data_IF_822979173447
#
_entry.id   IF_822979173447
#
_cell.length_a   1.000
_cell.length_b   1.000
_cell.length_c   1.000
_cell.angle_alpha   90.00
_cell.angle_beta   90.00
_cell.angle_gamma   90.00
#
_symmetry.space_group_name_H-M   'P 1'
#
loop_
_entity.id
_entity.type
_entity.pdbx_description
1 polymer ?
#
# COMPACT_ATOMS: atom_id res chain seq x y z
N UNK A 1 10.74 -5.24 48.24
CA UNK A 1 11.90 -4.65 47.69
C UNK A 1 11.31 -5.51 46.08
N UNK A 2 11.54 -3.86 45.01
CA UNK A 2 12.02 -3.94 43.91
C UNK A 2 13.34 -4.31 43.56
N UNK A 3 13.69 -5.14 43.20
CA UNK A 3 14.78 -5.95 42.79
C UNK A 3 15.02 -5.12 40.83
N UNK A 4 15.90 -4.26 40.57
CA UNK A 4 15.96 -3.91 39.61
C UNK A 4 17.09 -4.65 38.94
N UNK A 5 17.03 -5.32 38.20
CA UNK A 5 18.30 -6.09 37.48
C UNK A 5 18.36 -5.05 35.92
N UNK A 6 19.63 -5.01 35.87
CA UNK A 6 20.25 -3.88 35.08
C UNK A 6 20.80 -4.67 33.41
N UNK A 7 19.88 -3.98 32.60
CA UNK A 7 20.52 -4.77 31.02
C UNK A 7 21.73 -4.96 31.04
N UNK A 8 21.97 -6.43 30.55
CA UNK A 8 23.11 -7.02 30.48
C UNK A 8 22.92 -7.27 29.14
N UNK A 9 24.16 -7.60 28.43
CA UNK A 9 24.49 -8.09 27.20
C UNK A 9 24.82 -9.10 27.02
N UNK A 10 23.20 -10.01 26.17
CA UNK A 10 23.68 -11.68 26.21
C UNK A 10 25.06 -11.92 25.33
N UNK A 11 25.91 -12.73 25.94
CA UNK A 11 26.62 -13.39 25.34
C UNK A 11 26.67 -14.21 24.02
N UNK A 12 27.86 -13.70 23.14
CA UNK A 12 27.65 -14.19 21.55
C UNK A 12 27.01 -15.49 21.59
N UNK A 13 27.35 -16.27 22.17
CA UNK A 13 27.41 -17.84 22.14
C UNK A 13 25.33 -17.77 22.59
N UNK A 14 24.98 -17.10 22.93
CA UNK A 14 23.57 -17.47 23.18
C UNK A 14 22.45 -16.68 21.84
N UNK A 15 22.93 -16.15 21.30
CA UNK A 15 22.55 -15.14 20.08
C UNK A 15 22.79 -15.40 18.72
N UNK A 16 24.13 -16.16 18.90
CA UNK A 16 24.73 -16.64 17.92
C UNK A 16 23.80 -17.41 16.21
N UNK A 17 23.05 -17.97 16.69
CA UNK A 17 21.66 -18.50 15.84
C UNK A 17 21.07 -17.35 15.02
N UNK A 18 20.44 -16.77 16.39
CA UNK A 18 19.98 -15.47 15.76
C UNK A 18 20.31 -14.70 14.76
N UNK A 19 21.44 -14.18 15.31
CA UNK A 19 22.55 -13.35 14.51
C UNK A 19 22.56 -14.07 12.92
N UNK A 20 23.04 -15.48 13.05
CA UNK A 20 23.07 -15.97 11.86
C UNK A 20 21.70 -16.09 11.01
N UNK A 21 20.92 -16.55 11.02
CA UNK A 21 19.49 -16.59 10.76
C UNK A 21 19.10 -15.05 10.18
N UNK A 22 19.25 -13.93 11.40
CA UNK A 22 19.30 -12.96 10.60
C UNK A 22 20.30 -11.95 9.36
N UNK A 23 21.32 -12.48 9.39
CA UNK A 23 22.08 -12.15 8.60
C UNK A 23 22.22 -13.10 7.24
N UNK A 24 22.04 -14.38 7.15
CA UNK A 24 21.53 -15.20 5.97
C UNK A 24 20.24 -14.64 5.22
N UNK A 25 19.22 -14.00 6.15
CA UNK A 25 17.65 -13.51 5.27
C UNK A 25 18.16 -12.25 5.10
N UNK A 26 19.54 -11.50 5.65
CA UNK A 26 19.85 -10.20 4.92
C UNK A 26 20.35 -10.33 3.50
N UNK A 27 20.99 -11.13 3.53
CA UNK A 27 22.12 -11.68 1.94
C UNK A 27 21.28 -12.14 1.50
N UNK A 28 20.30 -13.25 1.71
CA UNK A 28 19.66 -13.50 0.60
C UNK A 28 18.26 -12.55 -0.10
N UNK A 29 18.30 -11.61 1.03
CA UNK A 29 17.09 -10.68 0.42
C UNK A 29 18.12 -9.56 -1.05
N UNK A 30 19.22 -9.54 -0.39
CA UNK A 30 20.28 -8.81 -1.12
C UNK A 30 20.81 -9.42 -2.64
N UNK A 31 20.93 -10.56 -2.29
CA UNK A 31 21.47 -11.39 -3.53
C UNK A 31 20.03 -11.30 -4.76
N UNK A 32 18.42 -11.79 -4.19
CA UNK A 32 17.06 -11.88 -4.64
C UNK A 32 17.25 -10.37 -5.29
N UNK A 33 17.73 -9.07 -4.55
CA UNK A 33 17.63 -7.63 -5.30
C UNK A 33 18.51 -7.17 -6.02
N UNK A 34 19.48 -7.78 -6.12
CA UNK A 34 20.49 -7.60 -7.56
C UNK A 34 20.14 -8.57 -8.53
N UNK A 35 20.02 -9.76 -8.51
CA UNK A 35 19.06 -10.86 -9.49
C UNK A 35 18.02 -9.87 -10.50
N UNK A 36 17.65 -9.45 -9.21
CA UNK A 36 16.37 -8.35 -9.88
C UNK A 36 16.60 -7.76 -10.70
N UNK A 37 17.76 -6.58 -10.48
CA UNK A 37 17.83 -5.65 -10.77
C UNK A 37 18.67 -6.08 -12.28
N UNK A 38 20.24 -7.06 -12.22
CA UNK A 38 20.51 -7.53 -13.95
C UNK A 38 18.98 -8.00 -14.82
N UNK A 39 18.32 -8.45 -14.33
CA UNK A 39 17.16 -8.75 -15.17
C UNK A 39 16.50 -7.79 -15.56
N UNK A 40 15.56 -6.33 -14.93
CA UNK A 40 15.75 -5.74 -14.81
C UNK A 40 16.58 -4.97 -16.12
N UNK A 41 17.82 -4.61 -16.28
CA UNK A 41 18.81 -4.06 -16.78
C UNK A 41 18.54 -4.70 -18.34
N UNK A 42 18.41 -5.92 -18.33
CA UNK A 42 18.73 -6.94 -19.55
C UNK A 42 17.25 -6.46 -20.00
N UNK A 43 16.25 -6.56 -19.62
CA UNK A 43 14.73 -6.50 -19.99
C UNK A 43 15.10 -4.64 -20.78
N UNK A 44 15.36 -3.67 -20.04
CA UNK A 44 15.61 -2.26 -20.36
C UNK A 44 17.07 -2.59 -21.82
N UNK A 45 17.81 -3.07 -21.98
CA UNK A 45 18.27 -3.23 -22.79
C UNK A 45 17.91 -3.82 -24.33
N UNK A 46 16.43 -4.37 -23.87
CA UNK A 46 15.36 -5.10 -25.10
C UNK A 46 15.95 -6.55 -25.64
N UNK A 47 16.52 -7.20 -24.12
CA UNK A 47 16.63 -8.71 -24.26
C UNK A 47 15.41 -9.27 -24.30
N UNK A 48 15.27 -10.53 -24.28
CA UNK A 48 13.59 -10.99 -24.70
C UNK A 48 13.60 -11.23 -22.97
N UNK A 49 12.25 -11.42 -22.56
CA UNK A 49 11.96 -12.02 -21.20
C UNK A 49 11.68 -13.17 -21.13
N UNK A 50 12.06 -14.07 -22.53
CA UNK A 50 12.08 -15.45 -22.66
C UNK A 50 13.12 -16.02 -22.18
N UNK A 51 13.49 -16.88 -21.15
CA UNK A 51 14.39 -17.37 -20.44
C UNK A 51 14.33 -17.05 -18.49
N UNK A 52 13.77 -15.86 -18.35
CA UNK A 52 14.03 -15.18 -17.11
C UNK A 52 13.83 -15.69 -16.09
N UNK A 53 12.19 -16.48 -16.68
CA UNK A 53 11.13 -17.11 -15.56
C UNK A 53 9.96 -17.12 -16.27
N UNK A 54 8.47 -18.10 -15.71
CA UNK A 54 6.79 -17.66 -16.45
C UNK A 54 6.66 -16.36 -15.79
N UNK A 55 6.20 -15.72 -17.15
CA UNK A 55 5.47 -14.19 -16.67
C UNK A 55 4.08 -14.91 -16.46
N UNK A 56 3.31 -13.60 -15.70
CA UNK A 56 1.89 -13.95 -15.26
C UNK A 56 1.80 -12.42 -15.90
N UNK A 57 0.49 -12.42 -16.83
CA UNK A 57 0.14 -11.37 -17.77
C UNK A 57 -1.32 -10.64 -17.29
N UNK A 58 -1.89 -10.01 -16.61
CA UNK A 58 -2.54 -9.08 -16.17
C UNK A 58 -3.19 -8.13 -16.62
N UNK A 59 -4.54 -7.37 -17.21
CA UNK A 59 -5.06 -6.50 -17.55
C UNK A 59 -6.29 -5.63 -16.63
N UNK A 60 -6.35 -4.41 -16.64
CA UNK A 60 -7.17 -3.66 -15.50
C UNK A 60 -6.88 -3.95 -14.39
N UNK A 61 -5.87 -4.11 -14.01
CA UNK A 61 -5.75 -4.95 -12.47
C UNK A 61 -5.95 -3.15 -11.73
N UNK A 62 -6.70 -3.80 -11.07
CA UNK A 62 -7.35 -1.97 -9.71
C UNK A 62 -6.45 -1.86 -8.53
N UNK A 63 -6.26 -0.90 -7.82
CA UNK A 63 -5.46 -0.97 -6.61
C UNK A 63 -5.52 -1.71 -5.70
N UNK A 64 -6.85 -2.00 -5.32
CA UNK A 64 -7.11 -2.79 -4.44
C UNK A 64 -7.54 -4.42 -4.90
N UNK A 65 -7.26 -4.62 -5.44
CA UNK A 65 -7.34 -5.92 -6.59
C UNK A 65 -6.57 -7.20 -5.44
N UNK A 66 -7.11 -7.94 -4.94
CA UNK A 66 -6.73 -9.53 -4.50
C UNK A 66 -5.30 -10.45 -5.45
N UNK A 67 -6.04 -10.44 -6.43
CA UNK A 67 -5.27 -11.19 -8.33
C UNK A 67 -3.48 -11.40 -7.97
N UNK A 68 -3.11 -10.37 -6.98
CA UNK A 68 -0.86 -10.02 -6.93
C UNK A 68 -1.01 -10.15 -5.65
N UNK A 69 0.03 -10.08 -5.12
CA UNK A 69 0.49 -10.22 -4.34
C UNK A 69 0.60 -8.86 -3.54
N UNK A 70 0.66 -7.75 -2.27
CA UNK A 70 0.60 -6.41 -1.88
C UNK A 70 1.45 -5.79 -2.29
N UNK A 71 2.97 -6.69 -1.94
CA UNK A 71 4.02 -6.08 -2.38
C UNK A 71 4.36 -5.93 -4.16
N UNK A 72 3.84 -6.53 -4.82
CA UNK A 72 3.36 -6.29 -6.29
C UNK A 72 2.41 -5.19 -6.40
N UNK A 73 1.55 -4.97 -6.09
CA UNK A 73 0.46 -3.96 -6.24
C UNK A 73 1.30 -3.29 -6.11
N UNK A 74 1.57 -2.54 -4.42
CA UNK A 74 2.52 -1.79 -4.14
C UNK A 74 3.26 -0.95 -5.13
N UNK A 75 4.49 -1.62 -5.99
CA UNK A 75 5.44 -1.75 -6.58
C UNK A 75 4.81 -1.20 -7.81
N UNK A 76 4.15 -1.71 -8.62
CA UNK A 76 3.17 -1.26 -9.72
C UNK A 76 2.51 0.24 -9.85
N UNK A 77 1.95 0.18 -8.66
CA UNK A 77 1.49 1.15 -8.55
C UNK A 77 2.21 2.49 -8.25
N UNK A 78 3.98 2.49 -7.66
CA UNK A 78 5.15 2.98 -7.43
C UNK A 78 5.57 3.49 -8.89
N UNK A 79 5.05 2.86 -9.97
CA UNK A 79 6.09 3.05 -11.22
C UNK A 79 5.68 4.48 -11.54
N UNK A 80 6.73 4.97 -12.73
CA UNK A 80 6.09 5.89 -13.67
C UNK A 80 5.26 5.34 -14.47
N UNK A 81 4.56 6.28 -14.77
CA UNK A 81 3.48 5.81 -15.86
C UNK A 81 4.18 5.23 -17.25
N UNK A 82 4.15 4.66 -17.74
CA UNK A 82 4.55 4.03 -19.22
C UNK A 82 4.04 5.44 -20.34
N UNK A 83 5.22 5.88 -20.95
CA UNK A 83 4.54 6.99 -22.28
C UNK A 83 5.78 5.99 -23.39
N UNK A 84 6.68 5.68 -23.25
CA UNK A 84 7.24 4.64 -24.57
C UNK A 84 8.09 3.44 -24.08
N UNK A 85 7.00 2.61 -24.36
CA UNK A 85 7.17 1.27 -23.74
C UNK A 85 7.13 0.56 -22.31
N UNK A 86 7.27 -0.63 -21.65
CA UNK A 86 7.27 -0.87 -20.53
C UNK A 86 8.13 -0.20 -19.73
N UNK A 87 7.25 -0.03 -18.71
CA UNK A 87 8.22 0.57 -16.84
C UNK A 87 8.41 -0.75 -16.38
N UNK A 88 9.71 -0.91 -15.89
CA UNK A 88 10.12 -2.09 -15.12
C UNK A 88 10.40 -1.55 -13.59
N UNK A 89 9.89 -2.96 -13.19
CA UNK A 89 10.48 -2.78 -11.44
C UNK A 89 10.39 -3.90 -10.87
N UNK A 90 10.89 -4.05 -9.05
CA UNK A 90 10.89 -4.96 -8.31
C UNK A 90 9.96 -5.49 -7.44
N UNK A 91 9.54 -5.95 -6.54
CA UNK A 91 9.03 -6.33 -5.63
C UNK A 91 10.18 -7.79 -4.49
N UNK A 92 10.46 -6.96 -3.94
CA UNK A 92 11.63 -8.16 -3.00
C UNK A 92 10.99 -7.99 -1.35
N UNK A 93 10.58 -9.88 -1.67
CA UNK A 93 10.29 -10.38 0.27
C UNK A 93 11.41 -10.53 0.80
N UNK A 94 11.06 -11.47 1.62
CA UNK A 94 12.16 -12.19 2.52
C UNK A 94 12.59 -13.39 2.13
N UNK A 95 11.88 -14.01 0.87
CA UNK A 95 12.24 -15.17 0.15
C UNK A 95 12.09 -15.04 -0.97
N UNK A 96 11.95 -14.07 -1.70
CA UNK A 96 12.10 -14.51 -3.38
C UNK A 96 11.90 -12.85 -3.85
N UNK A 97 12.01 -12.65 -4.75
CA UNK A 97 12.11 -11.14 -5.68
C UNK A 97 10.93 -11.90 -7.17
N UNK A 98 10.54 -10.47 -7.20
CA UNK A 98 9.24 -10.61 -8.45
C UNK A 98 9.81 -9.28 -9.11
N UNK A 99 10.10 -9.49 -10.81
CA UNK A 99 10.41 -8.56 -11.52
C UNK A 99 8.68 -8.55 -12.25
N UNK A 100 8.88 -6.73 -12.67
CA UNK A 100 7.26 -6.38 -13.13
C UNK A 100 7.66 -5.73 -14.07
N UNK A 101 7.03 -5.92 -15.35
CA UNK A 101 6.48 -5.00 -15.97
C UNK A 101 5.45 -4.39 -16.41
N UNK A 102 5.31 -3.34 -16.54
CA UNK A 102 4.21 -2.47 -16.26
C UNK A 102 4.06 -1.64 -18.06
N UNK A 103 2.86 -2.08 -18.43
CA UNK A 103 2.93 -1.74 -20.00
C UNK A 103 1.86 -0.34 -20.14
N UNK A 104 0.40 -0.44 -19.57
CA UNK A 104 -0.29 0.14 -19.71
C UNK A 104 -0.79 0.75 -18.26
N UNK A 105 -1.49 2.25 -18.02
CA UNK A 105 -2.14 2.92 -16.63
C UNK A 105 -3.35 3.42 -17.25
N UNK A 106 -4.53 3.19 -16.83
CA UNK A 106 -5.66 3.60 -17.42
C UNK A 106 -6.19 4.32 -16.37
N UNK A 107 -6.17 5.42 -16.61
CA UNK A 107 -6.90 6.12 -15.16
C UNK A 107 -8.37 5.89 -14.92
N UNK A 108 -8.72 5.65 -13.75
CA UNK A 108 -9.90 5.50 -13.26
C UNK A 108 -11.30 6.75 -13.38
N UNK A 109 -11.92 6.29 -14.16
CA UNK A 109 -12.70 7.49 -14.56
C UNK A 109 -14.40 7.41 -13.21
N UNK A 110 -14.17 8.78 -13.23
CA UNK A 110 -15.24 9.11 -12.10
C UNK A 110 -16.56 9.20 -12.78
N UNK A 111 -17.87 8.96 -12.37
CA UNK A 111 -18.68 9.41 -13.33
C UNK A 111 -19.63 10.18 -12.60
N UNK A 112 -20.17 11.29 -12.79
CA UNK A 112 -20.61 12.48 -11.99
C UNK A 112 -21.41 12.40 -11.23
N UNK A 113 -22.16 10.84 -12.06
CA UNK A 113 -23.57 10.43 -11.16
C UNK A 113 -23.20 9.37 -10.76
N UNK A 114 -22.06 9.05 -9.89
CA UNK A 114 -21.77 7.59 -9.30
C UNK A 114 -22.14 7.33 -7.83
N UNK A 115 -22.59 6.24 -7.64
CA UNK A 115 -23.52 5.80 -6.98
C UNK A 115 -22.61 6.34 -5.27
N UNK A 116 -21.20 6.06 -5.20
CA UNK A 116 -20.79 7.12 -4.10
C UNK A 116 -20.60 8.46 -3.87
N UNK A 117 -20.94 9.18 -5.19
CA UNK A 117 -21.00 10.52 -4.99
C UNK A 117 -22.21 11.21 -4.91
N UNK A 118 -23.28 9.91 -5.17
CA UNK A 118 -24.90 11.11 -4.44
C UNK A 118 -24.73 10.31 -3.53
N UNK A 119 -24.48 9.05 -2.66
CA UNK A 119 -24.46 8.84 -1.07
C UNK A 119 -23.33 9.52 -0.40
N UNK A 120 -22.24 9.88 -0.71
CA UNK A 120 -21.78 11.13 -0.21
C UNK A 120 -22.57 12.80 -0.18
N UNK A 121 -23.11 12.58 -1.06
CA UNK A 121 -24.24 14.14 -1.08
C UNK A 121 -25.17 13.80 -0.39
N UNK A 122 -25.94 13.17 -0.23
CA UNK A 122 -26.87 13.06 0.93
C UNK A 122 -26.38 12.45 2.24
N UNK A 123 -25.65 11.73 2.58
CA UNK A 123 -24.81 12.22 4.09
C UNK A 123 -24.22 13.43 4.31
N UNK A 124 -23.82 14.49 3.79
CA UNK A 124 -23.48 15.70 3.64
C UNK A 124 -24.87 16.55 3.91
N UNK A 125 -25.39 16.54 3.18
CA UNK A 125 -26.71 16.97 3.39
C UNK A 125 -27.52 16.93 4.92
N UNK A 126 -27.44 15.36 5.18
CA UNK A 126 -28.28 14.66 6.34
C UNK A 126 -27.12 15.21 7.97
N UNK A 127 -25.67 15.31 7.28
CA UNK A 127 -24.95 16.56 8.67
C UNK A 127 -25.35 17.85 8.95
N UNK A 128 -25.55 18.58 7.82
CA UNK A 128 -25.80 19.90 7.86
C UNK A 128 -27.24 19.75 8.46
N UNK A 129 -28.32 19.24 7.85
CA UNK A 129 -29.40 19.69 8.21
C UNK A 129 -29.66 19.19 9.85
N UNK A 130 -28.68 18.05 10.17
CA UNK A 130 -28.54 17.96 11.74
C UNK A 130 -28.05 19.06 12.50
N UNK A 131 -27.18 19.62 12.03
CA UNK A 131 -26.22 21.29 13.00
C UNK A 131 -27.01 22.55 12.78
N UNK A 132 -28.27 22.22 11.70
CA UNK A 132 -29.20 23.67 11.57
C UNK A 132 -30.15 23.43 12.33
N UNK A 133 -30.73 22.45 12.57
CA UNK A 133 -31.86 21.71 13.61
C UNK A 133 -31.37 21.64 15.07
N UNK A 134 -29.88 21.27 15.30
CA UNK A 134 -29.25 21.64 16.44
C UNK A 134 -29.38 23.04 16.70
N UNK A 135 -28.60 24.36 16.38
CA UNK A 135 -28.85 25.09 15.91
C UNK A 135 -30.00 26.07 16.21
N UNK A 136 -30.81 25.69 15.54
CA UNK A 136 -32.20 26.29 15.59
C UNK A 136 -32.69 25.78 16.88
N UNK A 137 -33.08 24.54 17.36
CA UNK A 137 -33.33 24.80 18.84
C UNK A 137 -32.73 25.36 20.36
N UNK A 138 -31.55 25.37 19.60
CA UNK A 138 -30.47 25.72 20.76
C UNK A 138 -31.22 27.91 20.63
N UNK A 139 -31.09 28.36 19.61
CA UNK A 139 -31.66 29.70 19.26
C UNK A 139 -33.39 30.03 20.16
N UNK A 140 -34.15 28.92 19.84
CA UNK A 140 -35.43 29.04 20.41
C UNK A 140 -34.94 28.86 21.78
N UNK A 141 -33.88 27.82 22.47
CA UNK A 141 -33.91 28.05 23.99
C UNK A 141 -33.49 29.03 24.40
N UNK A 142 -32.83 29.54 23.61
CA UNK A 142 -32.35 31.30 24.77
C UNK A 142 -33.12 32.10 24.24
N UNK A 143 -34.46 31.78 23.19
CA UNK A 143 -35.36 33.13 23.13
C UNK A 143 -36.72 32.68 24.10
N UNK A 144 -37.06 31.50 24.62
CA UNK A 144 -37.86 30.64 25.21
C UNK A 144 -37.92 31.60 26.89
N UNK A 145 -38.94 32.16 27.11
CA UNK A 145 -38.81 32.63 29.13
C UNK A 145 -39.76 31.36 29.21
N UNK A 146 -39.20 30.49 30.22
CA UNK A 146 -39.56 29.21 30.62
C UNK A 146 -39.78 28.98 31.98
N UNK A 147 -40.58 29.50 33.08
CA UNK A 147 -41.22 28.99 33.87
C UNK A 147 -41.42 27.64 34.26
N UNK A 148 -40.71 26.80 34.92
CA UNK A 148 -41.02 25.33 35.48
C UNK A 148 -41.85 25.83 36.75
N UNK A 149 -42.59 25.02 37.26
CA UNK A 149 -43.35 24.77 38.52
C UNK A 149 -42.19 24.09 39.59
#
# INVERSE_FOLDING_TARGET
VRDYHPAEQLPLDEVRDQIRATLEQRKTREALAERAETIIADLEAGESPEGVGEWSSYEGLARNSSDVGPAILEQVFSLPRPADGARFGKAVTANSAAVIALDEVTDGQVAEESTELNQLREFLASLEGQREYAAYQQFLRNRAEVERP
#
